data_IF_928953094643
#
_entry.id   IF_928953094643
#
_cell.length_a   1.000
_cell.length_b   1.000
_cell.length_c   1.000
_cell.angle_alpha   90.00
_cell.angle_beta   90.00
_cell.angle_gamma   90.00
#
_symmetry.space_group_name_H-M   'P 1'
#
loop_
_entity.id
_entity.type
_entity.pdbx_description
1 polymer ?
#
# COMPACT_ATOMS: atom_id res chain seq x y z
N UNK A 1 -4.91 -18.35 1.37
CA UNK A 1 -6.28 -17.58 -0.03
C UNK A 1 -5.79 -16.44 -0.31
N UNK A 2 -5.83 -16.24 -1.91
CA UNK A 2 -5.09 -14.78 -2.29
C UNK A 2 -6.05 -14.12 -2.28
N UNK A 3 -5.67 -13.00 -1.65
CA UNK A 3 -6.50 -11.82 -1.75
C UNK A 3 -7.22 -11.23 -3.26
N UNK A 4 -8.60 -10.32 -3.14
CA UNK A 4 -8.65 -9.70 -4.16
C UNK A 4 -8.34 -8.63 -4.70
N UNK A 5 -7.59 -7.58 -3.61
CA UNK A 5 -7.44 -6.45 -4.09
C UNK A 5 -5.55 -6.14 -4.01
N UNK A 6 -5.03 -5.41 -4.54
CA UNK A 6 -3.89 -4.93 -4.82
C UNK A 6 -3.50 -3.39 -4.59
N UNK A 7 -2.86 -3.27 -3.08
CA UNK A 7 -2.40 -1.62 -3.47
C UNK A 7 -1.09 -1.50 -4.00
N UNK A 8 -1.06 -0.10 -4.80
CA UNK A 8 0.05 -0.43 -5.33
C UNK A 8 1.00 1.22 -4.47
N UNK A 9 1.98 0.64 -4.58
CA UNK A 9 2.95 1.23 -3.37
C UNK A 9 4.61 1.47 -4.08
N UNK A 10 4.90 2.39 -3.82
CA UNK A 10 6.12 3.09 -4.19
C UNK A 10 7.59 2.32 -3.62
N UNK A 11 8.43 1.65 -4.34
CA UNK A 11 9.51 1.73 -3.21
C UNK A 11 10.25 2.70 -2.85
N UNK A 12 11.23 2.55 -1.81
CA UNK A 12 11.32 1.21 -0.61
C UNK A 12 10.59 1.05 -0.26
N UNK A 13 9.32 1.95 -0.16
CA UNK A 13 7.92 1.61 1.26
C UNK A 13 6.93 0.11 0.83
N UNK A 14 7.28 -0.33 -0.44
CA UNK A 14 6.21 -1.54 -0.96
C UNK A 14 7.11 -2.74 0.01
N UNK A 15 8.81 -2.66 -0.19
CA UNK A 15 9.08 -3.56 0.67
C UNK A 15 9.10 -3.72 1.81
N UNK A 16 9.45 -2.50 2.83
CA UNK A 16 9.42 -2.16 3.90
C UNK A 16 7.67 -2.84 4.55
N UNK A 17 6.84 -2.63 3.36
CA UNK A 17 5.61 -3.03 4.38
C UNK A 17 5.33 -4.97 4.19
N UNK A 18 5.96 -5.50 3.60
CA UNK A 18 5.83 -6.93 3.30
C UNK A 18 7.36 -7.51 4.18
N UNK A 19 8.12 -6.83 4.62
CA UNK A 19 9.21 -7.15 5.32
C UNK A 19 9.01 -6.67 6.82
N UNK A 20 7.81 -6.32 7.15
CA UNK A 20 7.44 -5.96 8.47
C UNK A 20 8.65 -4.87 9.03
N UNK A 21 9.14 -4.16 8.03
CA UNK A 21 9.60 -2.90 8.77
C UNK A 21 9.02 -1.49 9.00
N UNK A 22 7.98 -1.34 8.16
CA UNK A 22 7.24 -0.60 7.22
C UNK A 22 5.51 -0.80 8.17
N UNK A 23 5.50 -0.89 9.36
CA UNK A 23 3.82 -1.54 10.07
C UNK A 23 2.49 -0.41 9.71
N UNK A 24 2.96 1.15 9.52
CA UNK A 24 2.43 2.11 8.46
C UNK A 24 2.58 2.75 7.33
N UNK A 25 1.49 2.70 6.64
CA UNK A 25 1.76 3.02 5.01
C UNK A 25 0.84 4.76 5.56
N UNK A 26 1.71 5.72 4.85
CA UNK A 26 0.71 6.69 5.22
C UNK A 26 0.45 7.58 4.07
N UNK A 27 -1.05 8.02 3.80
CA UNK A 27 -1.88 8.29 2.82
C UNK A 27 -2.56 9.27 2.94
N UNK A 28 -3.20 10.16 2.41
CA UNK A 28 -3.73 11.86 2.35
C UNK A 28 -4.81 10.71 2.68
N UNK A 29 -5.90 10.30 2.24
CA UNK A 29 -7.38 9.49 2.81
C UNK A 29 -7.13 8.56 2.92
N UNK A 30 -8.37 8.39 3.61
CA UNK A 30 -8.41 6.87 4.47
C UNK A 30 -9.29 5.96 3.55
N UNK A 31 -9.73 4.83 3.75
CA UNK A 31 -10.24 3.52 2.61
C UNK A 31 -11.25 2.79 3.76
N UNK A 32 -12.34 2.40 2.96
CA UNK A 32 -12.97 0.98 3.65
C UNK A 32 -12.18 -0.12 3.84
N UNK A 33 -11.23 -0.35 2.80
CA UNK A 33 -10.52 -1.58 2.49
C UNK A 33 -10.61 -2.28 4.43
N UNK A 34 -10.39 -3.54 4.01
CA UNK A 34 -9.96 -4.25 5.50
C UNK A 34 -9.44 -5.69 4.89
N UNK A 35 -8.67 -6.37 5.76
CA UNK A 35 -8.14 -7.82 5.70
C UNK A 35 -6.90 -7.68 4.86
N UNK A 36 -6.68 -8.78 4.48
CA UNK A 36 -5.45 -9.44 3.62
C UNK A 36 -5.40 -8.78 2.22
N UNK A 37 -4.38 -7.93 2.11
CA UNK A 37 -4.69 -7.40 0.62
C UNK A 37 -3.18 -7.55 -0.04
N UNK A 38 -2.34 -7.73 -1.32
CA UNK A 38 -1.49 -7.71 -1.97
C UNK A 38 -0.65 -6.00 -1.98
N UNK A 39 0.49 -6.33 -1.75
CA UNK A 39 1.18 -5.05 -2.16
C UNK A 39 1.90 -5.22 -3.33
N UNK A 40 1.85 -4.20 -4.34
CA UNK A 40 2.44 -4.08 -5.63
C UNK A 40 3.56 -3.07 -5.52
N UNK A 41 4.34 -3.46 -6.27
CA UNK A 41 5.55 -2.88 -6.45
C UNK A 41 5.96 -2.17 -8.08
N UNK A 42 6.97 -1.56 -8.41
CA UNK A 42 7.49 -1.53 -9.62
C UNK A 42 7.63 -2.75 -10.29
N UNK A 43 8.06 -4.26 -9.37
CA UNK A 43 8.68 -4.91 -9.68
C UNK A 43 7.98 -6.02 -10.00
N UNK A 44 6.66 -5.94 -9.52
CA UNK A 44 5.38 -6.73 -9.25
C UNK A 44 4.42 -7.00 -8.40
N UNK A 45 3.73 -8.27 -7.95
CA UNK A 45 3.25 -8.47 -7.09
C UNK A 45 4.15 -9.31 -5.94
N UNK A 46 4.67 -8.30 -5.10
CA UNK A 46 5.69 -8.61 -4.19
C UNK A 46 5.38 -9.42 -2.72
N UNK A 47 3.97 -9.40 -2.24
CA UNK A 47 3.55 -9.96 -0.81
C UNK A 47 2.17 -9.77 -0.19
N UNK A 48 1.72 -9.87 0.68
CA UNK A 48 0.57 -9.43 0.88
C UNK A 48 0.73 -8.97 2.52
N UNK A 49 0.00 -7.81 2.93
CA UNK A 49 -0.10 -7.75 4.67
C UNK A 49 -1.97 -7.89 5.02
N UNK A 50 -1.97 -7.17 6.19
CA UNK A 50 -3.83 -7.53 6.57
C UNK A 50 -3.87 -5.92 6.96
N UNK A 51 -4.70 -5.41 5.80
CA UNK A 51 -4.51 -3.48 6.56
C UNK A 51 -5.65 -3.81 7.84
N UNK A 52 -5.51 -3.37 8.87
CA UNK A 52 -6.25 -3.80 10.03
C UNK A 52 -7.05 -2.78 10.60
N UNK A 53 -6.52 -0.98 10.01
CA UNK A 53 -7.26 -0.22 10.62
C UNK A 53 -6.50 0.66 10.18
N UNK A 54 -7.18 2.30 10.02
CA UNK A 54 -7.34 3.47 10.17
C UNK A 54 -7.09 4.36 10.90
N UNK A 55 -6.52 5.42 11.10
CA UNK A 55 -5.96 6.30 12.28
C UNK A 55 -5.99 7.86 11.35
N UNK A 56 -6.56 8.39 11.81
CA UNK A 56 -6.44 10.21 11.61
C UNK A 56 -7.74 10.67 11.19
N UNK A 57 -8.08 11.56 10.89
CA UNK A 57 -6.49 12.65 10.39
C UNK A 57 -5.64 12.51 11.31
N UNK A 58 -3.97 12.61 11.07
CA UNK A 58 -2.78 12.82 12.18
C UNK A 58 -2.26 13.96 11.29
N UNK A 59 -1.88 15.17 12.47
CA UNK A 59 -0.98 16.03 12.01
C UNK A 59 0.59 15.57 11.68
N UNK A 60 1.32 16.58 11.09
CA UNK A 60 2.21 16.20 10.54
C UNK A 60 3.32 16.05 11.65
N UNK A 61 3.78 16.85 12.55
CA UNK A 61 3.86 16.99 13.53
C UNK A 61 4.39 15.37 14.87
N UNK A 62 2.72 14.76 15.09
CA UNK A 62 2.85 13.72 15.21
C UNK A 62 3.29 12.41 14.56
N UNK A 63 2.93 12.45 13.33
CA UNK A 63 4.03 11.52 12.15
C UNK A 63 5.37 11.75 12.15
N UNK A 64 5.97 12.91 12.17
CA UNK A 64 7.60 12.99 12.59
C UNK A 64 8.21 12.29 13.94
N UNK A 65 7.25 12.01 15.01
CA UNK A 65 7.79 11.22 15.94
C UNK A 65 8.03 10.09 15.82
N UNK A 66 7.30 9.09 14.52
CA UNK A 66 6.67 7.66 14.37
C UNK A 66 7.30 7.45 13.61
N UNK A 67 8.86 8.14 12.81
CA UNK A 67 9.68 7.33 11.60
C UNK A 67 9.88 5.83 11.58
N UNK A 68 10.40 5.30 12.87
CA UNK A 68 10.10 3.81 12.84
C UNK A 68 9.59 3.20 12.19
N UNK A 69 8.08 3.83 12.48
CA UNK A 69 7.16 3.19 12.08
C UNK A 69 6.01 3.15 10.23
N UNK A 70 6.78 4.68 9.83
CA UNK A 70 5.85 4.77 8.71
C UNK A 70 7.66 4.79 7.65
N UNK A 71 8.59 5.35 8.27
CA UNK A 71 10.00 4.62 7.26
C UNK A 71 9.78 6.30 6.35
N UNK A 72 9.53 6.38 6.18
CA UNK A 72 9.14 7.85 5.45
C UNK A 72 9.43 9.09 5.53
N UNK A 73 10.64 9.68 4.91
CA UNK A 73 11.48 10.85 5.39
C UNK A 73 10.63 12.20 5.43
N UNK A 74 10.74 12.85 6.46
CA UNK A 74 10.22 14.00 6.99
C UNK A 74 9.91 14.91 5.83
N UNK A 75 11.04 15.27 4.68
CA UNK A 75 10.90 16.29 4.12
C UNK A 75 9.88 15.60 2.61
N UNK A 76 10.30 14.29 2.85
CA UNK A 76 8.86 13.90 1.67
C UNK A 76 7.10 13.57 1.76
N UNK A 77 7.31 13.80 3.49
CA UNK A 77 5.82 13.90 4.03
C UNK A 77 5.24 15.29 3.97
N UNK A 78 6.41 16.09 4.43
CA UNK A 78 5.79 17.83 4.14
C UNK A 78 5.51 17.88 2.97
N UNK A 79 5.93 17.67 1.84
CA UNK A 79 5.61 17.89 0.52
C UNK A 79 4.20 17.14 0.10
N UNK A 80 4.11 16.25 0.67
CA UNK A 80 3.09 15.22 0.10
C UNK A 80 1.81 15.48 1.26
N UNK A 81 1.84 15.94 2.04
CA UNK A 81 0.89 16.00 2.96
C UNK A 81 0.07 17.68 2.42
N UNK A 82 0.92 18.56 1.81
CA UNK A 82 0.37 19.95 1.15
C UNK A 82 -0.41 20.92 2.45
N UNK A 83 0.47 20.49 3.39
CA UNK A 83 -0.09 21.80 4.50
C UNK A 83 -1.30 20.51 5.19
N UNK A 84 -2.08 19.60 5.33
CA UNK A 84 -3.10 19.07 5.30
C UNK A 84 -2.61 17.84 6.36
N UNK A 85 -3.37 17.43 7.35
CA UNK A 85 -3.10 16.09 8.35
C UNK A 85 -3.34 15.33 7.17
N UNK A 86 -2.82 13.73 7.43
CA UNK A 86 -2.18 12.67 6.85
C UNK A 86 -3.48 11.49 7.46
N UNK A 87 -3.63 10.17 6.84
CA UNK A 87 -3.90 9.21 7.78
C UNK A 87 -2.81 8.10 7.58
N UNK A 88 -2.98 7.07 8.58
CA UNK A 88 -2.08 6.16 8.91
C UNK A 88 -2.50 4.70 8.33
N UNK A 89 -2.55 3.85 7.73
CA UNK A 89 -2.62 2.44 7.24
C UNK A 89 -2.20 1.99 8.20
N UNK A 90 -2.40 1.40 9.14
CA UNK A 90 -2.14 -0.01 9.66
C UNK A 90 -1.98 -1.20 8.95
N UNK A 91 -0.97 -1.81 9.28
CA UNK A 91 -0.64 -2.91 8.59
C UNK A 91 -0.19 -4.12 9.49
N UNK A 92 -0.54 -5.58 9.31
CA UNK A 92 -0.38 -6.63 10.73
C UNK A 92 -0.14 -7.55 9.30
N UNK A 93 0.56 -8.83 10.03
CA UNK A 93 0.81 -10.21 9.66
C UNK A 93 1.17 -9.95 8.02
N UNK A 94 2.43 -9.35 7.87
CA UNK A 94 3.10 -9.38 6.48
C UNK A 94 3.51 -10.47 6.03
N UNK A 95 3.95 -10.85 4.54
CA UNK A 95 4.38 -12.10 3.87
C UNK A 95 4.77 -11.89 2.98
N UNK A 96 5.78 -11.92 2.68
CA UNK A 96 7.04 -11.41 1.55
C UNK A 96 6.96 -12.61 0.21
N UNK A 97 6.96 -12.81 -0.27
CA UNK A 97 6.70 -13.32 -1.54
C UNK A 97 8.67 -13.62 -1.37
N UNK A 98 9.04 -15.02 -2.34
CA UNK A 98 10.48 -15.48 -2.21
C UNK A 98 11.09 -13.86 -3.84
N UNK A 99 9.98 -14.08 -4.62
CA UNK A 99 10.17 -13.41 -5.64
C UNK A 99 8.87 -12.42 -5.80
N UNK A 100 9.11 -11.49 -6.97
CA UNK A 100 7.84 -11.15 -7.12
C UNK A 100 6.95 -11.56 -8.37
N UNK A 101 5.60 -11.84 -8.47
CA UNK A 101 4.68 -12.32 -9.32
C UNK A 101 4.53 -11.22 -10.40
N UNK A 102 4.85 -11.55 -11.45
CA UNK A 102 4.30 -10.18 -13.13
C UNK A 102 2.82 -10.24 -12.95
N UNK A 103 2.90 -9.18 -12.75
CA UNK A 103 1.00 -8.29 -13.10
C UNK A 103 1.17 -7.24 -13.95
N UNK A 104 0.06 -7.69 -15.05
CA UNK A 104 -0.65 -6.36 -15.94
C UNK A 104 -0.77 -5.22 -14.94
N UNK A 105 0.20 -3.98 -15.05
CA UNK A 105 -0.39 -2.80 -14.28
C UNK A 105 -1.11 -2.04 -15.49
N UNK A 106 -2.46 -1.28 -14.68
CA UNK A 106 -3.13 -0.72 -15.59
C UNK A 106 -2.05 1.08 -15.65
N UNK A 107 -3.14 1.66 -16.78
CA UNK A 107 -1.91 2.95 -16.92
C UNK A 107 -2.91 3.64 -15.99
N UNK A 108 -1.85 5.02 -15.87
CA UNK A 108 -2.16 5.98 -14.81
C UNK A 108 -2.08 5.74 -13.89
N UNK A 109 -2.42 6.99 -12.43
CA UNK A 109 -2.53 7.03 -11.53
C UNK A 109 -3.37 6.18 -10.67
N UNK A 110 -3.24 4.56 -10.42
CA UNK A 110 -3.82 4.01 -9.76
C UNK A 110 -3.57 3.39 -8.22
N UNK A 111 -4.48 3.62 -7.43
CA UNK A 111 -3.89 3.32 -6.10
C UNK A 111 -4.42 1.31 -5.70
N UNK A 112 -5.33 1.09 -6.24
CA UNK A 112 -5.89 0.00 -5.83
C UNK A 112 -6.19 -0.91 -7.28
N UNK A 113 -5.36 -2.59 -7.48
CA UNK A 113 -6.24 -2.63 -8.63
C UNK A 113 -6.55 -4.62 -7.94
N UNK A 114 -7.66 -4.87 -9.16
CA UNK A 114 -8.26 -5.98 -9.21
C UNK A 114 -7.04 -7.18 -9.37
N UNK A 115 -6.77 -8.12 -8.75
CA UNK A 115 -4.79 -8.80 -8.99
C UNK A 115 -5.96 -10.00 -9.88
N UNK A 116 -7.22 -10.63 -9.71
CA UNK A 116 -7.25 -11.32 -10.58
C UNK A 116 -7.25 -10.73 -12.03
N UNK A 117 -7.54 -9.83 -11.99
CA UNK A 117 -7.13 -8.90 -13.62
C UNK A 117 -5.98 -8.86 -14.27
N UNK A 118 -5.42 -8.33 -12.87
CA UNK A 118 -3.57 -8.12 -13.05
C UNK A 118 -3.13 -9.32 -13.63
N UNK A 119 -3.73 -10.39 -12.89
CA UNK A 119 -2.57 -11.81 -13.38
C UNK A 119 -2.96 -12.59 -14.38
N UNK A 120 -4.24 -11.53 -15.50
CA UNK A 120 -4.75 -11.96 -16.82
C UNK A 120 -5.58 -13.03 -16.38
N UNK A 121 -6.34 -13.39 -15.13
CA UNK A 121 -6.94 -14.18 -15.12
C UNK A 121 -8.52 -13.67 -15.53
N UNK A 122 -8.17 -12.50 -16.11
CA UNK A 122 -9.79 -11.71 -16.28
C UNK A 122 -9.83 -10.23 -16.97
N UNK A 123 -10.04 -10.24 -17.89
CA UNK A 123 -9.97 -9.12 -19.00
C UNK A 123 -10.37 -7.76 -18.22
N UNK A 124 -9.63 -6.70 -18.16
CA UNK A 124 -10.88 -5.31 -17.53
C UNK A 124 -11.28 -4.77 -18.11
N UNK A 125 -12.33 -4.25 -17.77
CA UNK A 125 -13.62 -4.02 -18.63
C UNK A 125 -14.36 -4.54 -19.21
N UNK A 126 -14.11 -5.61 -19.30
CA UNK A 126 -15.48 -6.94 -19.61
C UNK A 126 -16.32 -7.03 -19.00
N UNK A 127 -17.52 -7.47 -19.89
CA UNK A 127 -18.87 -7.74 -19.37
C UNK A 127 -19.49 -8.71 -20.23
N UNK A 128 -20.36 -9.14 -18.97
CA UNK A 128 -21.37 -10.14 -19.95
C UNK A 128 -22.54 -9.97 -19.79
#
# INVERSE_FOLDING_TARGET
MRPELGLIVREPYATYIVSGEKPWEIRRYPTHIRGRIGIISPRGWIGTAVLAEIRGPVPLEVLRRQIARHRADPAFLEAYARGRPLYIWVFTDPQQFPEPIPIHRPRGPVVWIRLEEALGERKPGRRR
#
